data_IF_665993107704
#
_entry.id   IF_665993107704
#
_cell.length_a   1.000
_cell.length_b   1.000
_cell.length_c   1.000
_cell.angle_alpha   90.00
_cell.angle_beta   90.00
_cell.angle_gamma   90.00
#
_symmetry.space_group_name_H-M   'P 1'
#
loop_
_entity.id
_entity.type
_entity.pdbx_description
1 polymer ?
#
# COMPACT_ATOMS: atom_id res chain seq x y z
N UNK A 1 -38.61 -15.93 60.96
CA UNK A 1 -38.74 -15.51 59.51
C UNK A 1 -37.96 -14.03 60.02
N UNK A 2 -36.61 -13.73 59.06
CA UNK A 2 -36.61 -11.87 59.15
C UNK A 2 -37.49 -11.36 58.46
N UNK A 3 -37.71 -10.45 59.38
CA UNK A 3 -38.34 -9.21 59.06
C UNK A 3 -38.33 -8.43 57.29
N UNK A 4 -39.50 -8.26 57.05
CA UNK A 4 -39.62 -8.00 55.02
C UNK A 4 -38.23 -6.80 55.20
N UNK A 5 -38.04 -5.81 56.15
CA UNK A 5 -36.98 -4.71 55.88
C UNK A 5 -36.00 -4.97 56.03
N UNK A 6 -35.47 -6.35 56.95
CA UNK A 6 -34.42 -6.85 57.00
C UNK A 6 -33.41 -7.45 55.25
N UNK A 7 -34.67 -8.34 55.00
CA UNK A 7 -34.44 -8.96 53.86
C UNK A 7 -34.18 -7.64 52.81
N UNK A 8 -35.16 -6.88 52.79
CA UNK A 8 -34.21 -6.04 51.54
C UNK A 8 -33.49 -4.65 51.99
N UNK A 9 -32.68 -4.40 53.01
CA UNK A 9 -31.50 -4.46 53.55
C UNK A 9 -30.56 -5.09 53.06
N UNK A 10 -30.44 -6.57 53.25
CA UNK A 10 -29.47 -7.41 52.70
C UNK A 10 -29.37 -7.55 51.20
N UNK A 11 -30.61 -7.70 50.27
CA UNK A 11 -30.73 -7.05 49.32
C UNK A 11 -29.87 -6.60 48.27
N UNK A 12 -30.16 -4.95 48.93
CA UNK A 12 -29.65 -3.69 48.24
C UNK A 12 -28.02 -3.86 48.86
N UNK A 13 -27.80 -4.24 49.73
CA UNK A 13 -26.32 -4.47 50.28
C UNK A 13 -25.61 -5.79 49.51
N UNK A 14 -26.03 -6.65 48.84
CA UNK A 14 -25.35 -7.45 47.83
C UNK A 14 -25.81 -6.83 46.81
N UNK A 15 -26.44 -6.31 46.54
CA UNK A 15 -26.58 -5.91 45.10
C UNK A 15 -25.38 -4.57 45.05
N UNK A 16 -25.35 -4.01 45.96
CA UNK A 16 -23.82 -2.74 46.00
C UNK A 16 -22.88 -4.00 45.98
N UNK A 17 -22.55 -4.42 46.84
CA UNK A 17 -21.43 -5.10 46.32
C UNK A 17 -21.29 -5.65 45.35
N UNK A 18 -22.37 -6.58 44.43
CA UNK A 18 -21.82 -6.72 42.97
C UNK A 18 -21.64 -5.84 42.23
N UNK A 19 -21.88 -4.70 42.29
CA UNK A 19 -21.80 -3.30 41.61
C UNK A 19 -20.45 -3.05 42.19
N UNK A 20 -19.91 -2.54 43.65
CA UNK A 20 -18.69 -1.89 43.87
C UNK A 20 -17.54 -3.14 43.41
N UNK A 21 -18.09 -4.71 43.18
CA UNK A 21 -17.03 -5.54 43.00
C UNK A 21 -16.70 -5.43 41.29
N UNK A 22 -17.51 -5.55 40.27
CA UNK A 22 -17.90 -5.35 39.37
C UNK A 22 -17.08 -3.82 38.84
N UNK A 23 -17.33 -3.01 39.68
CA UNK A 23 -16.58 -1.73 39.25
C UNK A 23 -15.23 -2.12 39.43
N UNK A 24 -14.73 -2.25 40.92
CA UNK A 24 -13.75 -2.45 41.01
C UNK A 24 -12.67 -3.47 40.07
N UNK A 25 -12.80 -4.73 39.75
CA UNK A 25 -12.68 -5.99 38.49
C UNK A 25 -12.71 -5.19 37.54
N UNK A 26 -13.53 -4.12 36.87
CA UNK A 26 -13.70 -3.03 35.72
C UNK A 26 -11.98 -2.90 35.59
N UNK A 27 -11.88 -1.73 36.94
CA UNK A 27 -10.93 -0.73 37.36
C UNK A 27 -9.46 -1.52 37.30
N UNK A 28 -9.46 -3.01 37.57
CA UNK A 28 -8.51 -3.35 38.16
C UNK A 28 -7.44 -3.94 36.71
N UNK A 29 -8.62 -4.48 35.90
CA UNK A 29 -8.21 -4.89 34.76
C UNK A 29 -7.75 -3.65 34.09
N UNK A 30 -7.67 -2.21 34.18
CA UNK A 30 -6.80 -1.51 33.56
C UNK A 30 -5.31 -1.64 33.91
N UNK A 31 -4.84 -2.15 34.91
CA UNK A 31 -3.65 -1.96 36.03
C UNK A 31 -2.96 -2.71 35.32
N UNK A 32 -3.33 -4.16 35.03
CA UNK A 32 -2.18 -5.22 34.35
C UNK A 32 -2.17 -5.99 33.04
N UNK A 33 -2.04 -4.75 32.26
CA UNK A 33 -1.74 -5.33 30.76
C UNK A 33 -0.19 -4.19 30.17
N UNK A 34 0.25 -3.77 30.68
CA UNK A 34 1.45 -3.29 30.81
C UNK A 34 3.27 -3.88 31.40
N UNK A 35 3.41 -4.91 31.26
CA UNK A 35 4.30 -4.85 31.62
C UNK A 35 4.67 -6.71 31.27
N UNK A 36 5.85 -6.90 30.02
CA UNK A 36 6.11 -7.53 29.25
C UNK A 36 5.62 -8.25 27.90
N UNK A 37 5.69 -6.94 26.93
CA UNK A 37 6.20 -7.97 25.80
C UNK A 37 6.39 -7.05 24.95
N UNK A 38 8.09 -6.02 24.67
CA UNK A 38 8.84 -5.19 24.19
C UNK A 38 10.42 -5.42 24.29
N UNK A 39 10.74 -6.61 23.45
CA UNK A 39 11.77 -6.62 23.54
C UNK A 39 12.00 -7.39 22.36
N UNK A 40 12.84 -7.22 21.02
CA UNK A 40 12.61 -7.76 19.96
C UNK A 40 11.43 -8.40 18.85
N UNK A 41 10.63 -7.49 18.09
CA UNK A 41 10.58 -7.34 16.94
C UNK A 41 10.58 -6.00 15.97
N UNK A 42 11.02 -4.93 16.25
CA UNK A 42 11.45 -4.00 15.78
C UNK A 42 12.50 -3.98 14.41
N UNK A 43 13.51 -4.76 14.85
CA UNK A 43 14.90 -4.67 14.04
C UNK A 43 14.83 -5.63 12.43
N UNK A 44 13.84 -6.69 12.77
CA UNK A 44 13.92 -7.58 11.10
C UNK A 44 13.17 -6.97 10.39
N UNK A 45 12.45 -6.32 10.39
CA UNK A 45 11.09 -5.42 9.10
C UNK A 45 11.95 -4.32 8.92
N UNK A 46 12.73 -3.69 9.53
CA UNK A 46 13.12 -2.45 8.61
C UNK A 46 14.52 -2.99 8.33
N UNK A 47 15.30 -3.88 8.02
CA UNK A 47 15.96 -4.19 7.35
C UNK A 47 15.81 -4.88 6.39
N UNK A 48 15.08 -5.72 6.35
CA UNK A 48 14.18 -6.35 4.95
C UNK A 48 14.01 -5.76 3.72
N UNK A 49 13.30 -4.64 4.14
CA UNK A 49 12.74 -4.03 2.99
C UNK A 49 13.44 -2.91 2.64
N UNK A 50 14.60 -3.07 3.07
CA UNK A 50 15.77 -1.78 3.19
C UNK A 50 16.66 -2.71 2.26
N UNK A 51 17.32 -3.58 2.45
CA UNK A 51 18.10 -4.64 1.68
C UNK A 51 17.80 -5.31 0.15
N UNK A 52 16.13 -5.15 0.02
CA UNK A 52 15.50 -5.54 -1.12
C UNK A 52 15.90 -4.42 -2.01
N UNK A 53 15.18 -3.44 -1.55
CA UNK A 53 15.78 -1.96 -2.50
C UNK A 53 16.75 -2.08 -2.91
N UNK A 54 18.16 -2.06 -1.99
CA UNK A 54 19.17 -1.64 -2.42
C UNK A 54 19.74 -2.87 -3.20
N UNK A 55 19.22 -3.83 -3.51
CA UNK A 55 19.69 -5.49 -4.16
C UNK A 55 19.40 -4.71 -5.86
N UNK A 56 18.08 -4.61 -5.48
CA UNK A 56 17.26 -3.57 -7.06
C UNK A 56 17.88 -2.96 -7.66
N UNK A 57 18.21 -1.78 -6.94
CA UNK A 57 19.15 -0.46 -7.34
C UNK A 57 20.30 -0.96 -7.74
N UNK A 58 21.44 -2.09 -7.44
CA UNK A 58 22.65 -2.11 -7.84
C UNK A 58 22.42 -3.10 -8.69
N UNK A 59 21.40 -3.66 -9.14
CA UNK A 59 20.94 -4.80 -9.81
C UNK A 59 20.78 -3.83 -11.55
N UNK A 60 19.68 -2.83 -11.06
CA UNK A 60 19.49 -1.97 -12.40
C UNK A 60 20.73 -1.13 -12.75
N UNK A 61 21.71 -0.94 -11.89
CA UNK A 61 23.08 -0.36 -12.18
C UNK A 61 23.51 -1.08 -12.87
N UNK A 62 24.20 -2.18 -12.66
CA UNK A 62 24.93 -3.37 -13.46
C UNK A 62 24.41 -3.58 -14.34
N UNK A 63 22.97 -3.73 -14.59
CA UNK A 63 22.35 -3.87 -16.08
C UNK A 63 22.35 -2.41 -16.57
N UNK A 64 22.30 -1.42 -16.59
CA UNK A 64 22.80 0.22 -17.69
C UNK A 64 24.12 -0.08 -17.49
N UNK A 65 25.29 -0.44 -17.00
CA UNK A 65 26.55 -0.16 -16.97
C UNK A 65 27.43 -1.16 -18.12
N UNK A 66 26.46 -2.72 -17.97
CA UNK A 66 26.96 -3.43 -18.59
C UNK A 66 26.29 -3.18 -20.18
N UNK A 67 25.04 -2.94 -20.55
CA UNK A 67 24.72 -1.84 -21.56
C UNK A 67 25.64 -0.75 -22.14
N UNK A 68 26.08 -0.57 -21.15
CA UNK A 68 26.78 1.12 -21.93
C UNK A 68 28.13 0.50 -22.39
N UNK A 69 28.63 -1.12 -21.25
CA UNK A 69 30.18 -1.17 -22.01
C UNK A 69 30.25 -2.11 -23.04
N UNK A 70 28.87 -2.40 -23.10
CA UNK A 70 28.71 -3.17 -24.57
C UNK A 70 28.37 -2.33 -25.92
N UNK A 71 28.04 -1.15 -25.57
CA UNK A 71 27.48 -0.04 -26.30
C UNK A 71 28.49 0.60 -27.16
N UNK A 72 29.86 0.96 -25.95
CA UNK A 72 31.01 1.52 -25.92
C UNK A 72 32.21 0.45 -26.55
N UNK A 73 32.43 -0.77 -26.32
CA UNK A 73 32.66 -1.90 -27.32
C UNK A 73 32.46 -2.06 -28.69
N UNK A 74 31.02 -1.71 -29.11
CA UNK A 74 30.47 -1.78 -30.30
C UNK A 74 30.69 -0.32 -31.39
N UNK A 75 30.87 1.29 -30.32
CA UNK A 75 31.38 2.34 -31.05
C UNK A 75 32.65 1.88 -31.34
N UNK A 76 33.57 1.41 -30.21
CA UNK A 76 35.25 1.34 -30.43
C UNK A 76 35.65 0.69 -31.58
N UNK A 77 34.69 -0.83 -32.24
CA UNK A 77 34.57 -1.31 -33.12
C UNK A 77 34.14 -0.68 -34.69
N UNK A 78 33.19 0.10 -34.44
CA UNK A 78 32.71 1.24 -35.62
C UNK A 78 33.94 1.81 -35.78
N UNK A 79 34.33 2.60 -34.79
CA UNK A 79 35.76 4.08 -34.76
C UNK A 79 37.14 3.16 -35.32
N UNK A 80 37.20 2.09 -35.10
CA UNK A 80 38.59 1.41 -35.88
C UNK A 80 38.59 1.29 -36.97
N UNK A 81 37.42 1.40 -37.40
CA UNK A 81 37.19 0.61 -39.18
C UNK A 81 37.27 2.30 -39.86
N UNK A 82 37.40 3.46 -39.19
CA UNK A 82 37.70 4.61 -40.21
C UNK A 82 38.96 5.56 -40.17
N UNK A 83 39.86 4.61 -39.75
CA UNK A 83 41.11 5.73 -39.63
C UNK A 83 42.86 4.47 -39.99
N UNK A 84 42.97 4.52 -41.40
CA UNK A 84 44.36 4.48 -41.38
C UNK A 84 44.33 5.18 -42.79
N UNK A 85 45.73 5.86 -43.22
CA UNK A 85 45.86 6.52 -44.53
C UNK A 85 46.81 6.07 -45.11
N UNK A 86 46.67 6.13 -46.43
CA UNK A 86 47.23 6.12 -47.50
C UNK A 86 48.99 6.28 -47.70
N UNK A 87 49.13 5.60 -48.55
CA UNK A 87 50.22 5.81 -50.08
C UNK A 87 50.59 4.90 -50.66
N UNK A 88 50.76 5.29 -52.36
CA UNK A 88 51.12 4.37 -53.38
C UNK A 88 52.62 4.65 -53.97
N UNK A 89 53.23 4.21 -54.55
CA UNK A 89 53.13 3.63 -56.10
C UNK A 89 53.13 2.30 -57.10
N UNK A 90 52.79 1.85 -57.83
CA UNK A 90 52.29 2.53 -58.99
C UNK A 90 52.60 0.90 -60.07
N UNK A 91 51.58 1.33 -61.14
CA UNK A 91 51.58 0.70 -62.50
C UNK A 91 51.36 -1.10 -63.04
N UNK A 92 50.29 -1.13 -63.41
CA UNK A 92 49.65 -2.22 -64.66
C UNK A 92 49.38 -3.13 -64.65
N UNK A 93 48.19 -2.75 -65.17
CA UNK A 93 47.31 -4.18 -66.05
C UNK A 93 46.76 -5.12 -65.04
N UNK A 94 45.50 -5.92 -65.36
CA UNK A 94 44.34 -5.70 -66.48
C UNK A 94 43.39 -6.64 -65.88
N UNK A 95 41.69 -6.61 -66.28
CA UNK A 95 41.35 -7.21 -66.56
C UNK A 95 40.80 -8.56 -66.49
N UNK A 96 39.62 -9.12 -65.26
CA UNK A 96 38.34 -9.93 -65.97
C UNK A 96 38.37 -11.21 -64.69
N UNK A 97 37.30 -11.16 -64.78
CA UNK A 97 36.51 -12.58 -63.93
C UNK A 97 36.29 -13.45 -63.30
N UNK A 98 35.18 -14.02 -63.34
CA UNK A 98 35.26 -15.56 -62.30
C UNK A 98 34.43 -15.42 -61.21
N UNK A 99 33.37 -16.71 -61.48
CA UNK A 99 33.28 -16.63 -59.94
C UNK A 99 33.22 -18.17 -59.63
N UNK A 100 33.13 -18.87 -58.38
CA UNK A 100 33.11 -19.97 -57.89
C UNK A 100 33.91 -21.35 -57.62
N UNK A 101 33.62 -21.89 -56.78
CA UNK A 101 33.99 -22.92 -55.94
C UNK A 101 35.45 -23.28 -54.89
N UNK A 102 35.67 -23.90 -53.95
CA UNK A 102 35.39 -25.15 -53.61
C UNK A 102 35.36 -25.06 -51.73
N UNK A 103 33.95 -25.50 -51.37
CA UNK A 103 34.08 -25.76 -50.17
C UNK A 103 34.81 -27.18 -49.26
N UNK A 104 34.76 -27.30 -48.37
CA UNK A 104 35.42 -28.37 -47.05
C UNK A 104 35.03 -28.17 -46.12
N UNK A 105 33.77 -28.71 -45.61
CA UNK A 105 32.82 -29.43 -44.84
C UNK A 105 33.56 -29.40 -43.06
N UNK A 106 32.80 -28.60 -42.65
CA UNK A 106 32.62 -29.42 -41.08
C UNK A 106 31.87 -30.62 -40.52
N UNK A 107 31.81 -31.53 -39.60
CA UNK A 107 31.30 -32.49 -39.12
C UNK A 107 30.58 -32.23 -38.51
N UNK A 108 28.85 -33.03 -38.62
CA UNK A 108 27.80 -32.70 -38.33
C UNK A 108 27.70 -34.29 -37.08
N UNK A 109 26.74 -34.30 -36.17
CA UNK A 109 26.30 -35.65 -36.07
C UNK A 109 24.33 -35.08 -36.37
N UNK A 110 23.79 -35.63 -37.34
CA UNK A 110 22.95 -35.86 -38.03
C UNK A 110 21.26 -36.05 -37.47
N UNK A 111 19.96 -36.03 -37.74
CA UNK A 111 19.04 -35.71 -38.74
C UNK A 111 17.73 -34.83 -37.37
N UNK A 112 16.56 -34.57 -37.07
CA UNK A 112 15.92 -35.06 -38.38
C UNK A 112 15.60 -34.15 -38.68
N UNK A 113 14.39 -33.47 -39.86
CA UNK A 113 13.82 -32.58 -40.01
C UNK A 113 12.39 -32.30 -39.31
N UNK A 114 11.51 -31.16 -39.21
CA UNK A 114 11.38 -30.85 -40.75
C UNK A 114 10.62 -29.08 -39.66
N UNK A 115 10.99 -28.20 -40.96
CA UNK A 115 10.68 -26.69 -40.14
C UNK A 115 10.37 -25.83 -41.48
N UNK A 116 10.21 -25.79 -42.21
CA UNK A 116 9.51 -24.88 -43.17
C UNK A 116 9.94 -22.80 -42.97
N UNK A 117 10.70 -22.05 -43.61
CA UNK A 117 11.07 -20.84 -43.53
C UNK A 117 9.84 -19.76 -43.56
N UNK A 118 9.98 -18.69 -42.87
CA UNK A 118 8.97 -17.82 -43.46
C UNK A 118 10.10 -16.43 -43.04
N UNK A 119 10.40 -15.09 -44.34
CA UNK A 119 11.43 -14.61 -44.14
C UNK A 119 10.69 -13.26 -43.44
N UNK A 120 11.37 -12.47 -42.54
CA UNK A 120 11.04 -11.17 -42.18
C UNK A 120 12.33 -10.51 -42.45
N UNK A 121 12.22 -9.20 -43.27
CA UNK A 121 13.50 -8.44 -43.43
C UNK A 121 14.51 -8.23 -42.12
N UNK A 122 15.89 -8.30 -42.26
CA UNK A 122 16.73 -7.35 -41.41
C UNK A 122 16.84 -7.49 -39.89
N UNK A 123 16.43 -8.71 -39.69
CA UNK A 123 17.78 -8.38 -38.14
C UNK A 123 18.14 -9.64 -37.58
N UNK A 124 19.29 -9.43 -36.87
CA UNK A 124 20.03 -10.87 -36.18
C UNK A 124 19.15 -11.94 -35.52
N UNK A 125 19.98 -13.13 -35.80
CA UNK A 125 19.46 -14.58 -35.09
C UNK A 125 19.33 -14.45 -33.63
N UNK A 126 17.86 -14.79 -32.97
CA UNK A 126 18.25 -15.15 -31.96
C UNK A 126 17.60 -16.49 -32.03
N UNK A 127 18.85 -17.50 -30.76
CA UNK A 127 18.16 -18.64 -30.55
C UNK A 127 17.39 -19.28 -29.19
N UNK A 128 15.61 -19.45 -29.61
CA UNK A 128 15.25 -19.26 -28.75
C UNK A 128 15.31 -21.44 -28.44
N UNK A 129 15.66 -21.92 -27.10
CA UNK A 129 15.46 -23.03 -26.72
C UNK A 129 13.70 -23.31 -27.16
N UNK A 130 13.44 -24.73 -28.13
CA UNK A 130 13.13 -25.09 -28.49
C UNK A 130 11.56 -26.02 -27.26
N UNK A 131 10.91 -25.40 -26.27
CA UNK A 131 10.34 -26.45 -25.43
C UNK A 131 10.04 -28.21 -26.26
N UNK A 132 10.47 -28.57 -25.33
CA UNK A 132 10.39 -30.39 -25.74
C UNK A 132 9.17 -30.77 -24.97
N UNK A 133 7.98 -30.70 -25.62
CA UNK A 133 6.65 -31.37 -24.82
C UNK A 133 7.44 -32.92 -24.47
N UNK A 134 7.81 -33.54 -22.86
CA UNK A 134 7.77 -34.32 -22.32
C UNK A 134 7.19 -33.91 -20.97
N UNK A 135 6.39 -34.37 -20.09
CA UNK A 135 5.75 -34.53 -19.04
C UNK A 135 4.07 -33.67 -19.11
N UNK A 136 3.16 -34.24 -19.11
CA UNK A 136 1.69 -33.18 -19.28
C UNK A 136 2.00 -33.64 -17.94
N UNK A 137 2.08 -34.66 -17.12
CA UNK A 137 1.66 -34.59 -15.34
C UNK A 137 2.60 -33.25 -14.74
N UNK A 138 2.76 -32.71 -15.04
CA UNK A 138 3.60 -31.48 -14.17
C UNK A 138 2.72 -30.00 -14.07
N UNK A 139 2.25 -29.94 -15.36
CA UNK A 139 1.63 -28.62 -16.03
C UNK A 139 -0.17 -28.61 -14.71
N UNK A 140 -0.61 -29.94 -14.70
CA UNK A 140 -2.35 -29.72 -14.34
C UNK A 140 -2.10 -29.52 -12.82
N UNK A 141 -1.07 -29.90 -12.10
CA UNK A 141 -1.23 -29.77 -10.82
C UNK A 141 -0.34 -27.92 -10.29
N UNK A 142 0.03 -27.37 -11.36
CA UNK A 142 0.56 -25.76 -10.96
C UNK A 142 -0.39 -25.18 -11.11
N UNK A 143 -1.06 -25.14 -12.63
CA UNK A 143 -2.27 -24.35 -12.70
C UNK A 143 -3.24 -24.49 -11.77
N UNK A 144 -3.72 -26.03 -11.54
CA UNK A 144 -4.89 -26.00 -10.61
C UNK A 144 -4.63 -25.74 -8.43
N UNK A 145 -2.99 -25.66 -8.46
CA UNK A 145 -2.94 -25.01 -7.12
C UNK A 145 -3.35 -23.22 -6.96
N UNK A 146 -2.84 -22.70 -8.24
CA UNK A 146 -2.42 -21.08 -8.05
C UNK A 146 -3.85 -20.60 -8.90
N UNK A 147 -5.20 -21.23 -9.17
CA UNK A 147 -6.39 -21.08 -9.67
C UNK A 147 -7.41 -21.09 -7.86
N UNK A 148 -6.83 -22.74 -6.75
CA UNK A 148 -7.32 -22.74 -6.04
C UNK A 148 -6.88 -21.23 -4.47
N UNK A 149 -5.63 -20.84 -5.19
CA UNK A 149 -5.20 -19.51 -4.26
C UNK A 149 -5.94 -18.55 -4.76
N UNK A 150 -5.97 -18.11 -6.03
CA UNK A 150 -6.76 -17.00 -6.02
C UNK A 150 -7.96 -16.87 -5.58
N UNK A 151 -8.97 -17.44 -6.60
CA UNK A 151 -9.98 -17.98 -5.64
C UNK A 151 -10.13 -17.56 -4.18
N UNK A 152 -9.34 -17.99 -3.43
CA UNK A 152 -9.60 -18.09 -2.20
C UNK A 152 -9.14 -16.55 -1.69
N UNK A 153 -8.24 -15.90 -1.81
CA UNK A 153 -7.61 -14.33 -2.11
C UNK A 153 -8.78 -13.36 -1.89
N UNK A 154 -9.88 -14.03 -3.59
CA UNK A 154 -10.76 -13.24 -3.91
C UNK A 154 -11.48 -13.02 -2.30
N UNK A 155 -12.29 -14.49 -2.12
CA UNK A 155 -13.28 -14.56 -1.11
C UNK A 155 -12.94 -14.57 0.17
N UNK A 156 -11.72 -14.30 0.54
CA UNK A 156 -11.14 -13.51 1.96
C UNK A 156 -11.24 -12.10 1.59
N UNK A 157 -11.13 -11.42 0.33
CA UNK A 157 -11.34 -10.10 0.30
C UNK A 157 -12.56 -9.30 0.50
N UNK A 158 -13.20 -10.05 -0.37
CA UNK A 158 -14.85 -9.89 -0.43
C UNK A 158 -15.25 -9.82 1.18
N UNK A 159 -14.98 -10.70 2.34
CA UNK A 159 -15.04 -11.34 3.36
C UNK A 159 -14.66 -9.60 4.02
N UNK A 160 -13.44 -9.47 3.44
CA UNK A 160 -12.76 -8.11 4.87
C UNK A 160 -13.60 -7.16 4.34
N UNK A 161 -14.55 -6.58 2.98
CA UNK A 161 -15.10 -5.59 2.33
C UNK A 161 -16.58 -5.82 2.83
N UNK A 162 -17.45 -6.59 3.28
CA UNK A 162 -18.42 -6.95 3.71
C UNK A 162 -18.46 -6.53 5.10
N UNK A 163 -16.87 -7.21 5.84
CA UNK A 163 -16.74 -6.43 7.47
C UNK A 163 -16.81 -4.85 7.39
N UNK A 164 -15.50 -4.27 6.84
CA UNK A 164 -15.36 -3.07 6.42
C UNK A 164 -16.50 -2.30 6.42
N UNK A 165 -17.91 -2.51 5.68
CA UNK A 165 -18.84 -2.16 5.19
C UNK A 165 -19.89 -2.08 6.37
N UNK A 166 -19.74 -3.04 7.13
CA UNK A 166 -20.25 -3.09 8.82
C UNK A 166 -19.00 -2.04 9.92
N UNK A 167 -18.24 -2.56 9.57
CA UNK A 167 -17.12 -1.43 10.99
C UNK A 167 -17.42 -0.06 10.65
N UNK A 168 -17.58 0.70 8.93
CA UNK A 168 -17.90 1.69 9.09
C UNK A 168 -19.23 2.40 8.91
N UNK A 169 -20.45 1.67 8.97
CA UNK A 169 -21.53 2.11 9.81
C UNK A 169 -21.42 2.10 11.33
N UNK A 170 -20.57 1.22 11.64
CA UNK A 170 -20.54 1.51 13.04
C UNK A 170 -19.64 2.39 13.79
N UNK A 171 -18.52 2.20 12.94
CA UNK A 171 -17.26 4.14 13.67
C UNK A 171 -18.76 5.46 13.24
N UNK A 172 -19.91 5.39 12.17
CA UNK A 172 -20.58 6.69 11.65
C UNK A 172 -21.41 6.45 12.46
N UNK A 173 -21.88 6.17 13.89
CA UNK A 173 -22.68 5.98 15.01
C UNK A 173 -21.43 5.97 16.14
N UNK A 174 -20.70 6.04 15.99
CA UNK A 174 -19.96 6.55 17.37
C UNK A 174 -20.03 8.31 17.65
N UNK A 175 -20.28 9.37 16.81
CA UNK A 175 -20.15 10.81 16.94
C UNK A 175 -20.26 11.30 15.81
N UNK A 176 -21.10 12.26 15.84
CA UNK A 176 -21.24 12.99 14.74
C UNK A 176 -20.03 13.58 14.06
N UNK A 177 -19.27 13.73 14.66
CA UNK A 177 -17.77 14.37 14.06
C UNK A 177 -17.39 12.96 13.71
N UNK A 178 -16.59 12.68 13.32
CA UNK A 178 -15.39 11.60 12.43
C UNK A 178 -14.42 11.72 11.86
N UNK A 179 -13.17 11.62 12.21
CA UNK A 179 -12.01 12.08 11.88
C UNK A 179 -11.16 10.55 11.32
N UNK A 180 -11.04 10.12 10.17
CA UNK A 180 -11.12 9.58 9.20
C UNK A 180 -8.86 9.87 9.26
N UNK A 181 -8.13 9.57 10.19
CA UNK A 181 -6.72 9.78 9.89
C UNK A 181 -5.81 8.52 9.90
N UNK A 182 -4.44 9.16 9.71
CA UNK A 182 -3.39 8.37 9.93
C UNK A 182 -2.00 9.04 11.11
N UNK A 183 -1.82 8.21 11.72
CA UNK A 183 -0.95 8.54 12.86
C UNK A 183 0.30 9.39 12.67
N UNK A 184 0.97 9.33 11.49
CA UNK A 184 2.39 9.74 11.22
C UNK A 184 2.14 11.15 9.94
N UNK A 185 0.51 11.36 9.94
CA UNK A 185 0.18 12.09 8.79
C UNK A 185 0.46 13.47 9.28
N UNK A 186 1.19 14.82 8.91
CA UNK A 186 0.81 15.77 9.76
C UNK A 186 -0.14 16.98 9.09
N UNK A 187 -0.97 16.85 8.27
CA UNK A 187 -2.47 17.00 7.73
C UNK A 187 -3.25 16.77 8.80
N UNK A 188 -3.36 15.16 8.93
CA UNK A 188 -4.14 14.81 9.94
C UNK A 188 -3.88 14.90 11.25
N UNK A 189 -2.58 15.42 11.90
CA UNK A 189 -2.47 16.39 13.27
C UNK A 189 -2.50 17.43 13.25
N UNK A 190 -2.84 18.48 12.21
CA UNK A 190 -2.94 19.97 11.68
C UNK A 190 -4.60 19.98 12.54
N UNK A 191 -5.61 18.60 11.65
CA UNK A 191 -6.99 18.20 11.37
C UNK A 191 -7.49 18.26 13.18
N UNK A 192 -6.48 17.17 13.62
CA UNK A 192 -6.64 16.51 15.29
C UNK A 192 -6.48 17.90 16.19
N UNK A 193 -6.02 18.77 16.14
CA UNK A 193 -5.33 19.67 16.73
C UNK A 193 -6.42 20.59 16.70
N UNK A 194 -6.72 21.38 15.65
CA UNK A 194 -8.12 22.10 15.63
C UNK A 194 -9.16 21.93 16.10
N UNK A 195 -9.87 20.63 15.81
CA UNK A 195 -10.76 20.43 16.00
C UNK A 195 -10.68 19.54 17.51
N UNK A 196 -9.80 19.24 17.92
CA UNK A 196 -9.90 18.37 19.85
C UNK A 196 -9.13 19.37 20.53
N UNK A 197 -8.41 20.28 20.03
CA UNK A 197 -7.48 21.58 20.88
C UNK A 197 -8.15 22.99 20.77
N UNK A 198 -8.45 23.38 19.38
CA UNK A 198 -8.75 24.57 19.52
C UNK A 198 -10.59 24.86 19.83
N UNK A 199 -11.37 23.80 19.80
CA UNK A 199 -13.29 23.53 19.70
C UNK A 199 -13.65 22.43 21.16
N UNK A 200 -14.18 23.40 21.77
CA UNK A 200 -14.92 21.94 22.73
C UNK A 200 -16.34 21.74 21.74
N UNK A 201 -16.16 20.53 21.37
CA UNK A 201 -17.16 19.96 20.51
C UNK A 201 -17.86 18.64 21.60
N UNK A 202 -19.32 19.07 21.47
CA UNK A 202 -20.31 17.86 22.58
C UNK A 202 -20.65 17.28 21.50
N UNK A 203 -21.30 16.11 21.30
CA UNK A 203 -20.18 14.93 22.20
C UNK A 203 -18.84 15.07 20.81
N UNK A 204 -17.87 14.23 22.07
CA UNK A 204 -16.91 14.76 21.26
C UNK A 204 -16.40 13.78 20.12
N UNK A 205 -15.73 14.65 19.22
CA UNK A 205 -15.17 14.02 17.78
C UNK A 205 -14.67 12.75 17.83
N UNK A 206 -15.06 11.94 17.19
CA UNK A 206 -14.13 10.39 17.23
C UNK A 206 -13.56 10.10 16.21
N UNK A 207 -11.81 9.61 16.65
CA UNK A 207 -10.72 9.64 15.44
C UNK A 207 -10.45 8.02 15.11
N UNK A 208 -10.09 8.14 14.06
CA UNK A 208 -9.97 6.29 13.80
C UNK A 208 -8.58 6.22 12.81
N UNK A 209 -8.06 5.94 13.51
CA UNK A 209 -6.13 5.98 12.70
C UNK A 209 -6.18 4.84 11.94
N UNK A 210 -5.96 4.89 10.76
CA UNK A 210 -6.41 4.12 9.18
C UNK A 210 -5.32 3.46 9.18
N UNK A 211 -3.95 3.56 9.46
CA UNK A 211 -2.89 3.30 9.58
C UNK A 211 -2.44 2.22 11.11
N UNK A 212 -3.52 2.09 11.72
CA UNK A 212 -3.31 1.27 12.95
C UNK A 212 -4.41 0.16 13.42
N UNK A 213 -5.75 0.49 11.85
CA UNK A 213 -6.87 -0.38 12.23
C UNK A 213 -6.67 -1.08 10.88
N UNK A 214 -7.29 -2.42 11.39
CA UNK A 214 -7.12 -4.26 10.96
C UNK A 214 -7.28 -3.83 9.27
N UNK A 215 -8.86 -3.51 9.29
CA UNK A 215 -9.81 -3.14 8.40
C UNK A 215 -9.20 -1.53 7.20
N UNK A 216 -8.21 -1.05 7.98
CA UNK A 216 -8.05 0.43 7.51
C UNK A 216 -7.64 0.69 5.84
N UNK A 217 -7.10 -0.17 5.39
CA UNK A 217 -7.66 -0.27 3.51
C UNK A 217 -8.68 -0.26 3.12
N UNK A 218 -9.26 -1.36 3.75
CA UNK A 218 -10.69 -1.18 3.48
C UNK A 218 -11.60 -0.74 3.13
N UNK A 219 -11.64 0.52 4.87
CA UNK A 219 -12.31 1.81 5.15
C UNK A 219 -11.82 2.79 4.41
N UNK A 220 -10.56 3.03 3.81
CA UNK A 220 -10.39 4.16 3.36
C UNK A 220 -10.65 3.62 1.43
N UNK A 221 -10.63 2.57 1.27
CA UNK A 221 -11.24 2.21 -0.11
C UNK A 221 -13.06 2.46 -0.37
N UNK A 222 -13.82 2.65 0.46
CA UNK A 222 -15.19 2.46 0.96
C UNK A 222 -14.98 4.11 1.10
N UNK A 223 -14.83 4.52 1.87
CA UNK A 223 -14.38 5.94 1.98
C UNK A 223 -14.29 6.90 0.68
N UNK A 224 -13.35 6.83 0.04
CA UNK A 224 -13.48 7.12 -0.82
C UNK A 224 -14.39 6.59 -2.00
N UNK A 225 -14.97 5.90 -2.11
CA UNK A 225 -16.51 5.47 -2.83
C UNK A 225 -17.62 6.08 -2.42
N UNK A 226 -17.72 6.45 -0.85
CA UNK A 226 -18.78 6.95 0.37
C UNK A 226 -18.78 8.52 -0.12
N UNK A 227 -17.57 9.19 -0.12
CA UNK A 227 -17.41 10.21 0.07
C UNK A 227 -16.74 10.85 -0.50
N UNK A 228 -16.21 10.53 -1.98
CA UNK A 228 -14.73 11.39 -3.07
C UNK A 228 -14.07 11.40 -2.96
N UNK A 229 -13.24 10.90 -1.51
CA UNK A 229 -12.23 11.40 -1.17
C UNK A 229 -11.31 10.13 -0.38
N UNK A 230 -10.30 9.72 -0.93
CA UNK A 230 -9.44 8.88 -1.18
C UNK A 230 -7.95 9.73 -0.17
N UNK A 231 -8.26 10.31 0.33
CA UNK A 231 -6.80 11.10 1.02
C UNK A 231 -7.00 10.98 2.61
N UNK A 232 -6.06 11.01 3.42
CA UNK A 232 -6.44 11.86 4.39
C UNK A 232 -5.90 12.76 5.03
N UNK A 233 -6.35 13.85 6.11
CA UNK A 233 -7.68 13.85 6.86
C UNK A 233 -9.08 13.26 6.17
N UNK A 234 -9.69 12.88 6.11
CA UNK A 234 -11.13 12.98 5.68
C UNK A 234 -12.23 12.97 6.97
N UNK A 235 -12.48 14.77 7.12
CA UNK A 235 -13.33 14.89 8.05
C UNK A 235 -15.10 14.74 7.89
N UNK A 236 -15.61 13.97 8.45
CA UNK A 236 -17.05 13.78 8.27
C UNK A 236 -17.76 14.33 9.43
N UNK A 237 -18.97 14.95 9.07
CA UNK A 237 -20.35 15.55 10.03
C UNK A 237 -21.55 14.81 9.53
N UNK A 238 -21.95 14.27 10.17
CA UNK A 238 -23.44 13.11 9.56
C UNK A 238 -23.27 12.42 8.79
N UNK A 239 -22.15 11.92 8.21
CA UNK A 239 -21.91 11.06 7.37
C UNK A 239 -21.04 12.00 6.25
N UNK A 240 -21.20 13.33 6.06
CA UNK A 240 -20.98 13.78 4.92
C UNK A 240 -19.63 14.67 4.96
N UNK A 241 -18.68 14.05 4.04
CA UNK A 241 -17.04 14.84 4.10
C UNK A 241 -17.20 16.44 4.36
N UNK A 242 -16.53 16.79 5.24
CA UNK A 242 -16.41 18.38 5.43
C UNK A 242 -15.14 18.82 4.66
N UNK A 243 -14.08 18.02 4.85
CA UNK A 243 -13.08 18.12 3.56
C UNK A 243 -11.65 17.13 4.65
N UNK A 244 -10.41 17.64 4.22
CA UNK A 244 -8.95 17.22 4.67
C UNK A 244 -8.50 18.58 5.35
N UNK A 245 -7.34 18.45 5.74
CA UNK A 245 -6.38 18.73 6.74
C UNK A 245 -6.52 20.42 6.32
N UNK A 246 -6.21 20.74 4.96
CA UNK A 246 -6.37 22.54 4.86
C UNK A 246 -7.41 22.74 4.73
N UNK A 247 -8.52 21.92 4.19
CA UNK A 247 -10.13 22.50 3.71
C UNK A 247 -10.57 23.02 5.88
N UNK A 248 -10.46 22.01 6.93
CA UNK A 248 -10.62 22.39 8.33
C UNK A 248 -10.08 23.68 8.88
N UNK A 249 -8.38 23.45 8.16
CA UNK A 249 -8.08 24.91 8.50
C UNK A 249 -8.39 25.85 7.90
N UNK A 250 -8.86 25.76 6.81
CA UNK A 250 -9.30 27.77 6.13
C UNK A 250 -10.80 27.53 6.99
N UNK A 251 -11.03 26.92 7.43
CA UNK A 251 -12.86 27.04 8.42
C UNK A 251 -12.67 27.49 9.40
N UNK A 252 -11.39 26.93 9.80
CA UNK A 252 -11.07 27.68 11.47
C UNK A 252 -10.50 28.99 11.12
N UNK A 253 -9.69 29.68 10.02
CA UNK A 253 -9.06 30.41 9.92
C UNK A 253 -9.79 31.66 9.40
N UNK A 254 -11.05 31.17 8.81
CA UNK A 254 -12.71 31.98 8.19
C UNK A 254 -13.47 32.48 9.15
N UNK A 255 -13.24 31.42 10.93
CA UNK A 255 -14.48 31.71 11.70
C UNK A 255 -15.80 31.00 11.34
N UNK A 256 -15.73 30.12 10.20
CA UNK A 256 -16.88 29.54 9.46
C UNK A 256 -17.03 27.86 10.55
N UNK A 257 -15.74 27.23 11.09
CA UNK A 257 -15.62 25.97 11.17
C UNK A 257 -17.09 25.68 12.20
N UNK A 258 -17.27 26.41 13.27
CA UNK A 258 -18.51 25.86 14.23
C UNK A 258 -19.82 26.71 13.59
N UNK A 259 -19.82 27.28 12.93
CA UNK A 259 -21.30 27.54 11.69
C UNK A 259 -21.69 26.45 11.00
N UNK A 260 -20.40 25.69 10.76
CA UNK A 260 -20.49 24.32 9.68
C UNK A 260 -20.96 22.72 10.34
N UNK A 261 -19.98 22.87 11.59
CA UNK A 261 -20.55 21.80 12.13
C UNK A 261 -21.50 21.63 12.94
N UNK A 262 -22.43 22.94 13.16
CA UNK A 262 -23.75 23.17 13.61
C UNK A 262 -24.65 22.96 12.80
N UNK A 263 -24.30 23.70 11.47
CA UNK A 263 -25.25 23.49 10.13
C UNK A 263 -25.23 22.28 9.79
N UNK A 264 -24.69 21.17 10.12
CA UNK A 264 -24.39 20.15 9.24
C UNK A 264 -25.04 18.75 10.10
N UNK A 265 -24.04 19.33 11.54
CA UNK A 265 -24.72 17.91 12.63
C UNK A 265 -25.68 18.60 12.90
N UNK A 266 -26.62 19.03 13.28
CA UNK A 266 -27.75 19.64 13.58
C UNK A 266 -28.02 19.08 15.10
N UNK A 267 -29.19 18.60 15.08
CA UNK A 267 -29.44 18.09 16.68
C UNK A 267 -28.64 17.07 17.35
N UNK A 268 -27.74 16.76 16.66
CA UNK A 268 -26.64 15.45 17.30
C UNK A 268 -25.30 15.79 17.71
N UNK A 269 -25.23 17.49 17.36
CA UNK A 269 -23.93 18.49 18.00
C UNK A 269 -24.65 19.40 19.36
N UNK A 270 -24.87 19.09 19.84
CA UNK A 270 -25.28 19.70 21.22
C UNK A 270 -24.46 21.05 21.79
N UNK A 271 -22.95 20.84 21.82
CA UNK A 271 -22.34 22.15 22.09
C UNK A 271 -20.79 22.35 20.84
N UNK A 272 -20.19 23.53 20.42
CA UNK A 272 -19.24 23.95 19.67
C UNK A 272 -19.34 25.05 19.99
N UNK A 273 -17.81 25.39 20.55
CA UNK A 273 -17.29 26.39 21.40
C UNK A 273 -15.65 26.39 20.89
N UNK A 274 -15.91 27.81 20.38
CA UNK A 274 -14.09 27.99 19.89
C UNK A 274 -13.36 27.96 21.74
N UNK A 275 -11.90 27.57 21.80
CA UNK A 275 -11.37 27.38 22.72
C UNK A 275 -10.47 29.09 22.28
N UNK A 276 -10.25 29.50 23.51
CA UNK A 276 -9.23 30.75 23.11
C UNK A 276 -7.65 30.21 23.55
N UNK A 277 -7.13 29.84 22.15
CA UNK A 277 -5.88 29.11 23.10
C UNK A 277 -5.17 30.40 22.83
N UNK A 278 -4.76 30.59 24.20
CA UNK A 278 -3.42 31.86 24.16
C UNK A 278 -2.44 31.59 23.59
N UNK A 279 -2.28 32.35 22.70
CA UNK A 279 -1.21 32.58 22.00
C UNK A 279 0.04 33.02 22.53
N UNK A 280 0.98 31.83 23.04
CA UNK A 280 2.27 31.98 23.37
C UNK A 280 2.85 33.24 22.58
N UNK A 281 3.36 34.54 24.03
CA UNK A 281 4.14 35.70 23.38
C UNK A 281 5.14 35.15 22.95
#
# INVERSE_FOLDING_TARGET
MLSQRRLRLLVIAVVAFLFMSFYYSVRHRSSASNTNITSNANTIQGEASKIQNQKFYRSTLDAMKSKEANHAKTQEKIQNAMHAPGNSPGTGAGAGAGSDAEAQKPAIPKANEDTEEIPIAGRTKMTVPKKQDTNVNAKEAQVASEQSEEEKEREIKEKKEAEAKSELNDILKRAPVIVFSKSYCPHSKRAKNILLGHYAIKPEPFVVELDLHPLGPFLQALLGQKTGRRTVPNVLVSGKSIGGGDDIAALDQSDELASTLRSLGGKWIVEVEHLEVEKGL
#
